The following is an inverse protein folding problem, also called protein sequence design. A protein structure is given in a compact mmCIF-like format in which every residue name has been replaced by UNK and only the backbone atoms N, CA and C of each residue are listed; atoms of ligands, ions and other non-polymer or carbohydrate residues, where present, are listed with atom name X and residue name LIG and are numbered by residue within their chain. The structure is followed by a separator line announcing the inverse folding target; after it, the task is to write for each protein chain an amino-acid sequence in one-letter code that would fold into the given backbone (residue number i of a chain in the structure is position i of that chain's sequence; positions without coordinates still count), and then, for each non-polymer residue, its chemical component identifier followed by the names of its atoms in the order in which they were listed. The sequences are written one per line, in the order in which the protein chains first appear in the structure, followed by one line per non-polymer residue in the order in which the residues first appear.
data_IF_562637542161
#
_entry.id   IF_562637542161
#
_cell.length_a   1.000
_cell.length_b   1.000
_cell.length_c   1.000
_cell.angle_alpha   90.00
_cell.angle_beta   90.00
_cell.angle_gamma   90.00
#
_symmetry.space_group_name_H-M   'P 1'
#
loop_
_entity.id
_entity.type
_entity.pdbx_description
1 polymer ?
#
# COMPACT_ATOMS: atom_id res chain seq x y z
N UNK A 1 -6.99 -5.08 17.30
CA UNK A 1 -8.15 -3.84 16.60
C UNK A 1 -7.40 -3.76 15.26
N UNK A 2 -7.81 -3.93 13.91
CA UNK A 2 -7.26 -3.31 12.95
C UNK A 2 -6.90 -2.08 12.98
N UNK A 3 -5.67 -1.30 12.44
CA UNK A 3 -5.32 -0.12 12.33
C UNK A 3 -5.44 0.19 10.53
N UNK A 4 -6.24 0.01 9.84
CA UNK A 4 -6.79 0.75 8.45
C UNK A 4 -8.07 1.12 7.94
N UNK A 5 -7.90 3.05 8.33
CA UNK A 5 -8.47 3.93 7.87
C UNK A 5 -9.62 3.43 6.99
N UNK A 6 -9.30 2.82 5.97
CA UNK A 6 -10.54 2.76 4.83
C UNK A 6 -11.19 1.56 5.27
N UNK A 7 -10.68 0.75 6.11
CA UNK A 7 -11.36 -0.58 6.63
C UNK A 7 -12.36 0.04 8.09
N UNK A 8 -11.98 0.46 8.94
CA UNK A 8 -12.34 1.23 10.11
C UNK A 8 -13.55 2.72 9.80
N UNK A 9 -12.99 2.78 9.04
CA UNK A 9 -14.24 4.36 8.15
C UNK A 9 -14.04 4.63 6.76
N UNK A 10 -14.99 3.72 5.92
CA UNK A 10 -14.84 3.85 4.90
C UNK A 10 -15.20 5.29 4.38
N UNK A 11 -16.19 5.95 5.28
CA UNK A 11 -16.60 7.40 4.52
C UNK A 11 -15.87 8.27 4.92
N UNK A 12 -14.53 8.50 5.48
CA UNK A 12 -13.48 9.50 6.20
C UNK A 12 -13.22 9.85 4.64
N UNK A 13 -12.75 11.29 4.55
CA UNK A 13 -12.44 11.77 3.60
C UNK A 13 -10.59 11.12 3.06
N UNK A 14 -9.78 10.68 4.32
CA UNK A 14 -8.87 9.61 4.64
C UNK A 14 -9.12 8.62 3.07
N UNK A 15 -10.77 8.23 3.69
CA UNK A 15 -10.76 6.93 2.82
C UNK A 15 -11.06 7.26 1.18
N UNK A 16 -11.89 8.34 1.19
CA UNK A 16 -12.01 9.07 -0.06
C UNK A 16 -10.75 9.50 -1.16
N UNK A 17 -9.77 10.08 -0.05
CA UNK A 17 -8.31 10.19 -0.98
C UNK A 17 -7.83 8.88 -1.17
N UNK A 18 -7.80 7.52 -0.48
CA UNK A 18 -7.42 6.56 -1.45
C UNK A 18 -8.24 6.01 -2.12
N UNK A 19 -9.88 6.08 -2.20
CA UNK A 19 -10.26 5.80 -3.48
C UNK A 19 -9.83 6.69 -4.56
N UNK A 20 -9.72 8.07 -4.64
CA UNK A 20 -8.91 8.93 -5.28
C UNK A 20 -7.19 7.86 -6.38
N UNK A 21 -6.60 7.70 -5.45
CA UNK A 21 -5.12 7.11 -5.67
C UNK A 21 -5.18 6.11 -6.24
N UNK A 22 -6.45 4.63 -6.19
CA UNK A 22 -7.22 3.80 -6.54
C UNK A 22 -7.33 4.57 -8.22
N UNK A 23 -8.60 5.46 -8.38
CA UNK A 23 -8.80 5.47 -9.55
C UNK A 23 -7.87 6.35 -10.62
N UNK A 24 -6.46 6.56 -9.97
CA UNK A 24 -5.49 7.45 -10.86
C UNK A 24 -4.61 6.01 -11.20
N UNK A 25 -4.58 4.63 -10.46
CA UNK A 25 -3.65 3.80 -10.55
C UNK A 25 -4.35 3.19 -11.72
N UNK A 26 -5.97 2.58 -11.44
CA UNK A 26 -6.54 2.16 -12.92
C UNK A 26 -6.38 2.94 -14.20
N UNK A 27 -6.37 4.07 -14.03
CA UNK A 27 -6.30 5.14 -15.47
C UNK A 27 -5.01 5.33 -16.00
N UNK A 28 -3.75 5.02 -14.79
CA UNK A 28 -2.31 5.16 -15.41
C UNK A 28 -1.93 4.30 -16.48
N UNK A 29 -2.47 3.46 -16.92
CA UNK A 29 -2.19 2.82 -17.98
C UNK A 29 -2.87 2.66 -18.44
N UNK A 30 -3.30 3.01 -20.09
CA UNK A 30 -4.34 2.52 -20.71
C UNK A 30 -3.91 0.81 -21.79
N UNK A 31 -3.09 0.68 -22.15
CA UNK A 31 -2.40 -0.47 -22.67
C UNK A 31 -1.87 -1.27 -22.17
N UNK A 32 -1.46 -1.49 -21.09
CA UNK A 32 -1.26 -2.36 -19.85
C UNK A 32 -1.78 -2.43 -18.10
N UNK A 33 -2.29 -3.72 -18.05
CA UNK A 33 -2.92 -4.21 -16.86
C UNK A 33 -1.73 -3.88 -15.90
N UNK A 34 -2.24 -2.97 -15.00
CA UNK A 34 -1.14 -3.17 -13.84
C UNK A 34 -1.69 -4.10 -12.78
N UNK A 35 -0.99 -5.07 -12.87
CA UNK A 35 -1.23 -6.01 -11.28
C UNK A 35 -0.49 -6.30 -10.45
N UNK A 36 0.81 -5.70 -10.32
CA UNK A 36 1.89 -5.84 -9.25
C UNK A 36 2.19 -4.36 -9.21
N UNK A 37 2.32 -3.84 -8.09
CA UNK A 37 2.44 -2.78 -7.79
C UNK A 37 3.33 -2.67 -5.97
N UNK A 38 4.79 -2.54 -6.43
CA UNK A 38 5.16 -2.04 -5.34
C UNK A 38 5.03 -0.75 -4.74
N UNK A 39 5.47 -0.68 -3.14
CA UNK A 39 5.41 0.69 -2.55
C UNK A 39 6.24 0.56 -1.57
N UNK A 40 7.28 1.84 -2.02
CA UNK A 40 8.64 2.11 -0.92
C UNK A 40 8.20 3.83 -0.56
N UNK A 41 9.45 4.06 0.09
CA UNK A 41 9.53 5.53 0.46
C UNK A 41 11.06 5.69 0.59
N UNK A 42 11.24 7.12 0.97
CA UNK A 42 12.86 7.63 1.02
C UNK A 42 13.51 7.38 2.21
N UNK A 43 12.27 6.85 3.34
CA UNK A 43 13.04 6.88 4.58
C UNK A 43 12.05 6.11 5.49
N UNK A 44 12.53 5.38 6.67
CA UNK A 44 11.60 4.92 7.15
C UNK A 44 10.38 5.80 8.01
N UNK A 45 9.39 5.40 8.44
CA UNK A 45 8.19 5.74 9.04
C UNK A 45 7.51 6.88 8.33
N UNK A 46 7.83 6.84 6.88
CA UNK A 46 7.16 7.71 6.12
C UNK A 46 5.50 7.22 5.86
N UNK A 47 4.82 6.02 6.65
CA UNK A 47 3.91 5.58 6.38
C UNK A 47 3.94 4.81 4.99
N UNK A 48 4.80 3.99 4.40
CA UNK A 48 4.50 2.73 3.69
C UNK A 48 3.51 1.96 3.67
N UNK A 49 3.55 1.35 4.62
CA UNK A 49 3.10 0.15 4.89
C UNK A 49 1.32 0.46 5.36
N UNK A 50 1.30 1.88 6.22
CA UNK A 50 0.18 2.54 6.04
C UNK A 50 -0.59 2.81 4.34
N UNK A 51 0.32 3.32 3.99
CA UNK A 51 -0.48 3.19 2.46
C UNK A 51 -0.63 2.27 1.75
N UNK A 52 0.00 1.14 2.02
CA UNK A 52 0.18 -0.25 0.86
C UNK A 52 -0.99 -0.71 1.61
N UNK A 53 -1.57 -0.61 2.69
CA UNK A 53 -2.72 -1.56 3.54
C UNK A 53 -3.74 -1.16 3.42
N UNK A 54 -3.94 0.73 3.08
CA UNK A 54 -5.16 1.26 2.98
C UNK A 54 -5.25 1.31 1.66
N UNK A 55 -4.60 1.07 0.72
CA UNK A 55 -4.91 0.60 -1.00
C UNK A 55 -4.92 -0.61 -0.81
N UNK A 56 -4.36 -1.36 -0.63
CA UNK A 56 -4.85 -3.07 -0.83
C UNK A 56 -6.53 -3.23 -0.29
N UNK A 57 -6.57 -2.72 0.66
CA UNK A 57 -8.32 -2.51 1.09
C UNK A 57 -9.07 -1.53 0.56
N UNK A 58 -8.45 -0.36 -0.49
CA UNK A 58 -9.52 0.29 -1.11
C UNK A 58 -9.70 -0.49 -2.51
N UNK A 59 -8.93 -1.10 -2.82
CA UNK A 59 -8.82 -2.30 -4.02
C UNK A 59 -9.90 -3.57 -4.11
N UNK A 60 -9.56 -4.22 -2.63
CA UNK A 60 -10.25 -4.82 -2.42
C UNK A 60 -11.78 -4.65 -2.55
N UNK A 61 -12.45 -3.42 -1.92
CA UNK A 61 -14.08 -3.29 -2.02
C UNK A 61 -13.93 -2.88 -3.48
N UNK A 62 -13.31 -3.13 -4.54
CA UNK A 62 -14.17 -3.41 -6.07
C UNK A 62 -14.38 -4.83 -6.19
N UNK A 63 -16.30 -4.74 -6.78
CA UNK A 63 -16.49 -6.00 -6.72
C UNK A 63 -15.79 -7.20 -7.85
N UNK A 64 -15.65 -8.27 -7.34
CA UNK A 64 -14.98 -9.19 -8.32
C UNK A 64 -13.54 -9.21 -7.97
N UNK A 65 -12.96 -8.80 -7.66
CA UNK A 65 -11.50 -8.28 -7.12
C UNK A 65 -11.10 -9.07 -6.33
N UNK A 66 -9.68 -9.85 -6.59
CA UNK A 66 -9.06 -10.67 -5.48
C UNK A 66 -7.73 -9.59 -4.99
N UNK A 67 -7.41 -9.53 -4.07
CA UNK A 67 -6.25 -8.42 -3.78
C UNK A 67 -5.09 -9.43 -3.05
N UNK A 68 -3.99 -9.78 -3.33
CA UNK A 68 -3.16 -9.95 -2.13
C UNK A 68 -2.29 -8.82 -1.79
N UNK A 69 -1.89 -8.57 -0.72
CA UNK A 69 -0.59 -7.76 -0.05
C UNK A 69 0.53 -8.78 0.76
N UNK A 70 1.55 -8.46 0.30
CA UNK A 70 2.89 -9.11 0.79
C UNK A 70 3.71 -8.26 1.45
N UNK A 71 3.94 -8.98 2.74
CA UNK A 71 4.89 -7.69 3.49
C UNK A 71 6.56 -8.06 2.84
N UNK A 72 6.98 -7.50 1.87
CA UNK A 72 8.67 -7.72 1.34
C UNK A 72 9.57 -6.80 2.46
N UNK A 73 9.07 -6.10 3.53
CA UNK A 73 9.93 -5.21 4.14
C UNK A 73 10.89 -6.55 5.16
N UNK A 74 11.48 -7.90 4.58
CA UNK A 74 11.98 -8.57 5.79
C UNK A 74 12.78 -8.28 6.53
N UNK A 75 12.92 -6.95 6.87
CA UNK A 75 13.95 -6.52 7.96
C UNK A 75 12.99 -5.83 9.11
N UNK A 76 12.20 -5.17 9.08
CA UNK A 76 11.26 -4.81 9.65
C UNK A 76 9.82 -4.65 9.30
N UNK A 77 9.24 -5.86 9.47
CA UNK A 77 7.95 -6.66 8.90
C UNK A 77 6.72 -5.35 9.55
N UNK A 78 5.80 -5.23 9.22
CA UNK A 78 4.51 -4.48 9.84
C UNK A 78 3.34 -4.64 9.44
N UNK A 79 3.05 -5.39 8.21
CA UNK A 79 1.72 -5.81 7.82
C UNK A 79 0.73 -6.84 8.51
N UNK A 80 1.69 -7.33 9.22
CA UNK A 80 0.87 -8.35 10.10
C UNK A 80 0.15 -7.85 11.89
N UNK A 81 0.97 -6.56 11.95
CA UNK A 81 0.66 -5.92 12.74
C UNK A 81 -0.54 -4.65 12.21
N UNK A 82 -1.09 -4.58 10.81
CA UNK A 82 -1.75 -3.51 10.55
C UNK A 82 -3.36 -4.46 10.69
N UNK A 83 -2.75 -5.77 10.53
CA UNK A 83 -3.57 -6.69 9.99
C UNK A 83 -4.39 -7.66 11.09
N UNK A 84 -3.53 -7.32 12.64
CA UNK A 84 -3.27 -7.77 13.91
C UNK A 84 -3.53 -9.46 13.53
N UNK A 85 -2.33 -10.04 12.49
CA UNK A 85 -1.99 -11.54 12.20
C UNK A 85 -0.81 -11.94 12.85
N UNK A 86 -0.85 -13.33 12.89
CA UNK A 86 0.57 -13.88 13.12
C UNK A 86 1.38 -13.89 12.10
N UNK A 87 2.91 -13.64 12.47
CA UNK A 87 3.99 -13.69 11.65
C UNK A 87 5.16 -14.68 11.25
N UNK A 88 4.91 -16.14 11.86
CA UNK A 88 5.00 -17.09 12.48
C UNK A 88 5.53 -17.61 10.66
N UNK A 89 4.87 -17.40 9.86
CA UNK A 89 5.15 -17.93 8.68
C UNK A 89 4.58 -16.98 7.69
N UNK A 90 5.36 -17.42 6.51
CA UNK A 90 5.34 -16.30 5.81
C UNK A 90 6.01 -16.57 4.39
N UNK A 91 6.37 -15.20 3.61
CA UNK A 91 7.27 -15.27 2.55
C UNK A 91 8.63 -16.16 2.34
N UNK A 92 9.16 -15.83 3.50
CA UNK A 92 10.33 -16.36 3.66
C UNK A 92 10.02 -17.91 3.50
N UNK A 93 9.59 -18.69 4.29
CA UNK A 93 8.97 -19.93 4.42
C UNK A 93 8.55 -20.36 2.90
N UNK A 94 8.02 -20.04 2.26
CA UNK A 94 7.56 -20.20 0.57
C UNK A 94 9.35 -20.09 -0.16
N UNK A 95 9.45 -18.81 -0.04
CA UNK A 95 10.90 -18.61 -0.80
C UNK A 95 12.65 -20.05 -0.48
N UNK A 96 11.68 -20.62 0.35
CA UNK A 96 12.73 -21.52 1.37
C UNK A 96 12.61 -22.66 1.05
N UNK A 97 11.29 -22.79 0.13
CA UNK A 97 10.90 -24.29 -0.09
C UNK A 97 10.08 -25.24 1.52
N UNK A 98 9.99 -24.43 2.55
CA UNK A 98 9.59 -24.66 3.90
C UNK A 98 8.13 -25.10 4.20
N UNK A 99 7.42 -24.16 3.50
CA UNK A 99 6.04 -24.01 3.61
C UNK A 99 5.36 -23.40 2.06
N UNK A 100 4.56 -24.54 1.60
CA UNK A 100 3.52 -24.11 0.34
C UNK A 100 2.97 -22.57 0.28
N UNK A 101 2.80 -21.89 -0.36
CA UNK A 101 2.00 -21.14 -0.61
C UNK A 101 0.54 -20.92 0.11
N UNK A 102 -0.37 -22.09 0.59
CA UNK A 102 -1.67 -22.20 0.89
C UNK A 102 -1.46 -22.33 2.21
N UNK A 103 -0.30 -22.55 2.84
CA UNK A 103 0.12 -22.17 4.26
C UNK A 103 0.28 -21.13 4.85
N UNK A 104 0.61 -19.82 3.88
CA UNK A 104 1.30 -18.74 4.47
C UNK A 104 0.18 -17.62 3.83
N UNK A 105 -0.33 -17.97 3.23
CA UNK A 105 -1.60 -16.94 3.14
C UNK A 105 -2.71 -16.61 4.36
N UNK A 106 -3.03 -15.75 4.62
CA UNK A 106 -4.10 -15.42 5.77
C UNK A 106 -5.01 -14.49 5.50
N UNK A 107 -6.05 -15.14 5.36
CA UNK A 107 -7.73 -14.42 4.58
C UNK A 107 -7.99 -13.30 6.37
N UNK A 108 -8.01 -11.91 5.65
CA UNK A 108 -8.71 -10.74 6.11
C UNK A 108 -9.99 -10.77 6.41
N UNK A 109 -10.77 -10.06 7.41
CA UNK A 109 -11.82 -9.71 7.89
C UNK A 109 -12.80 -9.18 6.31
N UNK A 110 -11.68 -8.84 5.15
CA UNK A 110 -12.49 -8.89 3.62
C UNK A 110 -11.91 -9.80 2.91
N UNK A 111 -13.28 -10.38 2.97
CA UNK A 111 -13.15 -11.78 1.67
C UNK A 111 -12.07 -11.44 0.52
N UNK A 112 -12.14 -10.54 -0.02
CA UNK A 112 -11.51 -10.69 -1.56
C UNK A 112 -10.19 -9.46 -1.24
N UNK A 113 -9.42 -9.74 0.28
CA UNK A 113 -8.54 -9.24 0.92
C UNK A 113 -7.48 -10.77 1.64
N UNK A 114 -6.20 -11.06 0.64
CA UNK A 114 -5.29 -11.69 1.37
C UNK A 114 -4.16 -11.23 1.69
N UNK A 115 -3.51 -11.46 2.51
CA UNK A 115 -2.06 -11.52 3.02
C UNK A 115 -1.19 -12.31 3.10
N UNK A 116 0.40 -12.06 2.57
CA UNK A 116 1.59 -12.71 3.14
C UNK A 116 2.00 -11.85 4.01
N UNK A 117 2.64 -12.12 5.28
CA UNK A 117 3.39 -12.07 6.23
C UNK A 117 4.84 -12.19 5.76
N UNK A 118 5.54 -11.68 6.24
CA UNK A 118 6.97 -11.81 5.90
C UNK A 118 7.74 -13.31 6.64
N UNK A 119 6.66 -13.61 7.55
CA UNK A 119 7.40 -15.02 8.11
C UNK A 119 8.67 -14.53 9.34
N UNK A 120 9.78 -15.78 9.52
CA UNK A 120 10.92 -15.43 9.96
C UNK A 120 12.03 -14.40 9.62
N UNK A 121 12.86 -13.48 9.97
CA UNK A 121 13.48 -12.96 9.32
C UNK A 121 14.84 -13.84 9.04
N UNK A 122 15.19 -13.90 7.74
CA UNK A 122 15.92 -14.59 6.98
C UNK A 122 17.61 -13.72 7.20
N UNK A 123 18.54 -14.94 7.40
CA UNK A 123 20.06 -14.33 7.67
C UNK A 123 20.30 -13.29 6.44
N UNK A 124 20.06 -13.66 4.97
CA UNK A 124 20.06 -12.13 3.66
C UNK A 124 18.98 -11.90 3.22
N UNK A 125 18.25 -11.03 3.77
CA UNK A 125 17.15 -10.52 3.07
C UNK A 125 17.25 -10.12 1.61
N UNK A 126 18.05 -9.52 1.25
CA UNK A 126 18.33 -8.72 -0.18
C UNK A 126 18.28 -10.04 -1.30
N UNK A 127 19.32 -10.61 -0.64
CA UNK A 127 19.74 -12.30 -1.82
C UNK A 127 18.17 -12.91 -1.84
N UNK A 128 17.64 -12.76 -1.08
CA UNK A 128 16.20 -13.76 -1.29
C UNK A 128 15.47 -13.15 -2.23
N UNK A 129 15.22 -11.45 -1.84
CA UNK A 129 14.51 -10.78 -2.96
C UNK A 129 15.06 -11.19 -4.04
N UNK A 130 15.88 -10.86 -4.51
CA UNK A 130 16.87 -11.28 -5.77
C UNK A 130 17.01 -12.51 -6.77
N UNK A 131 16.14 -13.37 -5.82
CA UNK A 131 15.93 -14.60 -6.12
C UNK A 131 15.39 -14.80 -7.32
N UNK A 132 15.86 -16.15 -8.52
CA UNK A 132 14.99 -16.58 -9.07
C UNK A 132 13.35 -16.70 -8.32
N UNK A 133 13.47 -17.50 -7.29
CA UNK A 133 12.41 -18.11 -6.72
C UNK A 133 11.22 -16.75 -6.68
N UNK A 134 11.35 -15.94 -6.26
CA UNK A 134 10.58 -14.30 -5.50
C UNK A 134 10.40 -14.16 -6.80
N UNK A 135 11.22 -13.87 -8.23
CA UNK A 135 10.48 -13.26 -9.29
C UNK A 135 9.20 -14.82 -10.08
N UNK A 136 9.65 -16.00 -9.50
CA UNK A 136 8.70 -16.81 -9.93
C UNK A 136 7.36 -17.13 -9.13
N UNK A 137 7.86 -16.89 -7.83
CA UNK A 137 6.82 -16.61 -7.23
C UNK A 137 5.84 -15.35 -7.19
N UNK A 138 5.93 -14.31 -7.63
CA UNK A 138 5.20 -12.85 -8.05
C UNK A 138 4.82 -13.44 -9.03
N UNK A 139 5.09 -13.68 -10.53
CA UNK A 139 4.68 -14.18 -11.58
C UNK A 139 3.78 -15.34 -11.54
N UNK A 140 4.03 -16.15 -10.72
CA UNK A 140 2.91 -17.36 -10.39
C UNK A 140 1.15 -16.81 -9.42
N UNK A 141 1.67 -15.87 -8.94
CA UNK A 141 0.69 -15.02 -8.36
C UNK A 141 -0.43 -14.46 -9.22
N UNK A 142 0.10 -14.20 -10.38
CA UNK A 142 -0.34 -12.98 -11.78
C UNK A 142 -2.13 -13.98 -11.82
N UNK A 143 -1.59 -15.25 -12.32
CA UNK A 143 -3.44 -15.77 -12.45
C UNK A 143 -4.22 -16.00 -11.30
N UNK A 144 -3.88 -15.94 -9.90
CA UNK A 144 -4.86 -16.16 -8.95
C UNK A 144 -5.27 -14.47 -8.56
N UNK A 145 -4.47 -13.76 -8.55
CA UNK A 145 -4.72 -12.21 -8.00
C UNK A 145 -5.15 -11.44 -9.36
N UNK A 146 -6.00 -10.37 -9.15
CA UNK A 146 -6.14 -9.23 -9.87
C UNK A 146 -4.86 -8.14 -9.50
N UNK A 147 -4.92 -8.08 -8.34
CA UNK A 147 -3.44 -6.93 -7.61
C UNK A 147 -3.03 -7.80 -6.55
N UNK A 148 -1.47 -7.10 -6.72
CA UNK A 148 -0.66 -7.95 -6.08
C UNK A 148 0.49 -6.65 -5.14
N UNK A 149 -0.49 -6.01 -3.97
CA UNK A 149 0.58 -4.94 -3.14
C UNK A 149 2.07 -5.55 -2.91
N UNK A 150 3.32 -5.08 -2.65
CA UNK A 150 4.07 -5.96 -2.45
C UNK A 150 4.79 -4.39 -1.45
N UNK A 151 4.62 -4.27 -0.04
CA UNK A 151 4.91 -3.29 0.98
C UNK A 151 6.38 -3.73 1.14
N UNK A 152 7.41 -3.01 0.68
CA UNK A 152 8.89 -2.97 0.79
C UNK A 152 9.63 -2.06 1.89
N UNK A 153 10.84 -2.26 2.29
CA UNK A 153 11.85 -1.39 2.55
C UNK A 153 12.17 0.19 1.93
N UNK A 154 12.43 0.96 2.13
CA UNK A 154 12.62 2.40 2.22
C UNK A 154 13.67 2.24 1.08
N UNK A 155 13.49 2.39 -0.16
CA UNK A 155 15.01 2.67 -1.30
C UNK A 155 15.61 3.76 -0.92
N UNK A 156 15.29 4.84 -0.77
CA UNK A 156 16.28 5.67 0.12
C UNK A 156 17.68 5.15 1.04
N UNK A 157 16.78 3.87 1.62
CA UNK A 157 18.02 3.57 2.36
C UNK A 157 18.73 2.46 2.24
N UNK A 158 18.12 1.07 1.24
CA UNK A 158 18.32 0.02 1.21
C UNK A 158 17.75 -0.73 -0.48
N UNK A 159 18.64 -0.98 -1.11
CA UNK A 159 18.26 -1.54 -2.57
C UNK A 159 17.10 -2.59 -2.94
N UNK A 160 16.67 -3.28 -1.74
CA UNK A 160 15.72 -4.04 -1.40
C UNK A 160 14.82 -3.99 -2.63
N UNK A 161 13.92 -3.19 -2.30
CA UNK A 161 12.69 -2.18 -2.82
C UNK A 161 12.90 -2.05 -4.50
N UNK A 162 14.16 -1.59 -5.05
CA UNK A 162 14.74 -1.36 -6.37
C UNK A 162 14.90 -2.63 -6.90
N UNK A 163 14.91 -4.04 -6.60
CA UNK A 163 15.17 -5.21 -7.25
C UNK A 163 13.77 -5.70 -7.42
N UNK A 164 12.28 -5.19 -6.38
CA UNK A 164 11.44 -5.86 -6.68
C UNK A 164 10.32 -4.82 -8.01
N UNK A 165 11.11 -3.74 -7.45
CA UNK A 165 10.34 -2.74 -8.15
C UNK A 165 10.72 -2.76 -10.20
N UNK A 166 12.30 -3.07 -10.46
CA UNK A 166 12.65 -3.65 -11.76
C UNK A 166 11.46 -4.33 -12.42
N UNK A 167 10.84 -5.33 -11.88
CA UNK A 167 9.67 -6.22 -12.64
C UNK A 167 8.50 -5.95 -12.41
N UNK A 168 7.59 -5.23 -11.28
CA UNK A 168 6.73 -4.69 -10.84
C UNK A 168 6.39 -4.45 -12.38
N UNK A 169 4.73 -4.14 -12.29
CA UNK A 169 4.05 -3.08 -13.49
C UNK A 169 3.99 -1.94 -12.81
N UNK A 170 3.74 -1.59 -11.47
CA UNK A 170 4.02 -0.32 -11.19
C UNK A 170 4.12 0.04 -9.88
N UNK A 171 5.37 1.35 -9.73
CA UNK A 171 6.13 1.53 -8.35
C UNK A 171 5.74 3.02 -8.10
N UNK A 172 5.01 2.76 -6.65
CA UNK A 172 4.50 3.98 -5.35
C UNK A 172 5.60 4.62 -4.61
N UNK A 173 5.88 5.70 -4.89
CA UNK A 173 6.80 6.24 -4.20
C UNK A 173 6.13 7.17 -2.73
N UNK A 174 5.83 6.66 -1.80
CA UNK A 174 5.76 7.44 -0.28
C UNK A 174 6.60 8.39 0.09
N UNK A 175 5.53 9.40 0.26
CA UNK A 175 6.54 10.56 0.86
C UNK A 175 6.05 10.98 2.02
N UNK A 176 6.92 11.34 2.77
CA UNK A 176 6.02 11.74 4.23
C UNK A 176 6.04 13.04 4.35
N UNK A 177 5.09 14.38 4.60
CA UNK A 177 5.08 15.51 4.42
C UNK A 177 5.58 16.17 5.69
N UNK A 178 6.86 17.02 5.41
CA UNK A 178 7.12 18.16 6.55
C UNK A 178 8.36 17.14 7.00
N UNK A 179 8.36 15.55 7.25
CA UNK A 179 9.40 14.84 7.44
C UNK A 179 10.83 14.17 6.74
N UNK A 180 10.36 15.19 5.77
CA UNK A 180 11.06 14.64 4.57
C UNK A 180 11.74 15.66 4.19
N UNK A 181 13.61 16.09 3.87
CA UNK A 181 13.90 16.76 3.03
C UNK A 181 13.48 16.70 1.48
N UNK A 182 13.32 17.04 0.75
CA UNK A 182 13.24 17.39 -0.56
C UNK A 182 13.84 16.43 -1.63
N UNK A 183 15.43 16.90 -0.94
CA UNK A 183 16.46 16.50 -1.35
C UNK A 183 17.14 14.48 -1.10
N UNK A 184 16.23 14.03 -0.08
CA UNK A 184 16.29 12.80 -0.14
C UNK A 184 14.73 12.03 -0.53
N UNK A 185 13.55 12.61 -0.94
CA UNK A 185 13.10 12.15 -2.02
C UNK A 185 13.44 12.02 -3.62
N UNK A 186 14.45 13.28 -4.11
CA UNK A 186 15.05 12.91 -5.57
C UNK A 186 15.61 11.83 -5.44
N UNK A 187 16.78 11.76 -3.89
CA UNK A 187 17.61 10.06 -4.27
C UNK A 187 16.78 9.12 -4.48
N UNK A 188 15.55 9.14 -3.14
CA UNK A 188 14.56 7.97 -3.52
C UNK A 188 14.19 7.81 -5.45
N UNK A 189 13.81 9.17 -5.98
CA UNK A 189 13.65 8.87 -7.28
C UNK A 189 14.89 8.41 -8.10
N UNK A 190 15.95 9.40 -8.06
CA UNK A 190 16.87 8.55 -8.91
C UNK A 190 17.14 6.96 -8.76
N UNK A 191 17.04 6.55 -7.05
CA UNK A 191 17.31 5.56 -7.39
C UNK A 191 16.58 4.08 -7.52
N UNK A 192 15.07 4.67 -8.30
CA UNK A 192 13.84 3.89 -8.80
C UNK A 192 14.06 4.04 -10.22
N UNK A 193 14.80 5.19 -11.02
CA UNK A 193 14.71 4.94 -12.29
C UNK A 193 16.42 4.61 -12.60
N UNK A 194 16.81 4.62 -11.69
CA UNK A 194 18.40 3.66 -11.92
C UNK A 194 18.20 2.09 -12.36
N UNK A 195 17.40 1.48 -11.33
CA UNK A 195 17.11 -0.03 -11.27
C UNK A 195 15.65 0.25 -12.97
N UNK A 196 15.50 1.10 -13.26
CA UNK A 196 14.25 0.78 -15.06
C UNK A 196 12.84 1.02 -13.69
N UNK A 197 12.75 1.12 -12.80
CA UNK A 197 11.08 0.99 -12.08
C UNK A 197 10.05 1.58 -12.97
N UNK A 198 9.38 1.34 -13.35
CA UNK A 198 7.90 1.84 -13.71
C UNK A 198 7.44 2.68 -12.54
N UNK A 199 7.60 4.01 -12.38
CA UNK A 199 7.22 4.80 -11.13
C UNK A 199 5.83 5.03 -11.51
N UNK A 200 4.25 4.89 -11.27
CA UNK A 200 3.41 5.41 -11.19
C UNK A 200 2.85 6.51 -10.90
N UNK A 201 3.40 6.91 -9.44
CA UNK A 201 3.04 7.95 -9.26
C UNK A 201 3.87 8.18 -7.70
N UNK A 202 3.71 9.22 -6.75
CA UNK A 202 4.28 9.55 -5.49
C UNK A 202 2.73 10.17 -4.47
N UNK A 203 2.84 9.29 -3.56
CA UNK A 203 1.73 9.98 -2.21
C UNK A 203 2.51 10.55 -1.30
N UNK A 204 2.02 11.98 -1.13
CA UNK A 204 2.37 12.63 -0.14
C UNK A 204 1.51 12.50 1.02
N UNK A 205 1.89 11.64 1.73
CA UNK A 205 0.98 11.21 3.29
C UNK A 205 1.98 12.15 4.60
N UNK A 206 1.08 11.80 6.09
CA UNK A 206 0.71 12.92 6.74
C UNK A 206 0.85 14.04 6.57
N UNK A 207 -0.02 14.31 5.41
CA UNK A 207 0.03 15.67 5.16
C UNK A 207 -1.26 16.28 5.87
N UNK A 208 -0.54 17.63 6.59
CA UNK A 208 -1.44 18.29 7.31
C UNK A 208 -2.29 19.92 6.62
N UNK A 209 -3.32 19.87 6.62
CA UNK A 209 -3.96 20.99 5.83
C UNK A 209 -3.79 22.11 6.58
N UNK A 210 -3.43 22.66 6.75
CA UNK A 210 -3.21 24.17 7.48
C UNK A 210 -4.93 25.07 7.37
N UNK A 211 -5.16 25.16 6.13
CA UNK A 211 -6.67 26.09 6.27
C UNK A 211 -7.69 24.84 5.62
N UNK A 212 -8.38 25.07 7.01
CA UNK A 212 -9.87 24.71 7.00
C UNK A 212 -10.86 24.08 5.66
N UNK A 213 -9.94 23.59 4.76
CA UNK A 213 -10.80 22.89 3.72
C UNK A 213 -11.78 21.72 3.78
N UNK A 214 -10.99 21.29 4.84
CA UNK A 214 -12.14 19.76 5.34
C UNK A 214 -13.65 20.58 5.12
N UNK A 215 -13.92 21.66 5.46
CA UNK A 215 -15.30 21.83 5.38
C UNK A 215 -16.23 22.26 3.78
N UNK A 216 -15.12 21.59 2.81
CA UNK A 216 -15.70 21.55 1.09
C UNK A 216 -15.49 20.14 0.93
N UNK A 217 -14.97 18.74 1.39
CA UNK A 217 -15.13 17.90 1.26
C UNK A 217 -16.65 16.88 2.65
N UNK A 218 -16.53 18.21 3.56
CA UNK A 218 -17.72 17.38 4.19
C UNK A 218 -18.90 17.97 4.10
N UNK A 219 -18.82 18.92 3.40
CA UNK A 219 -20.61 20.01 2.41
C UNK A 219 -20.18 19.10 2.14
N UNK A 220 -19.92 18.25 0.81
CA UNK A 220 -20.47 17.40 0.00
C UNK A 220 -21.22 15.89 0.06
N UNK A 221 -20.16 15.25 1.46
CA UNK A 221 -21.04 13.91 1.82
C UNK A 221 -22.24 14.46 2.52
N UNK A 222 -22.71 15.66 3.23
CA UNK A 222 -23.83 15.95 4.05
C UNK A 222 -25.12 16.42 3.26
N UNK A 223 -24.66 16.63 1.98
CA UNK A 223 -25.77 16.81 1.23
C UNK A 223 -26.37 15.64 0.80
N UNK A 224 -25.27 14.00 0.14
CA UNK A 224 -25.30 13.26 -0.24
C UNK A 224 -26.28 11.93 0.83
N UNK A 225 -26.26 12.74 2.18
CA UNK A 225 -26.97 11.76 3.17
C UNK A 225 -27.95 11.99 3.52
N UNK A 226 -28.83 13.25 2.65
CA UNK A 226 -30.18 13.44 2.89
C UNK A 226 -30.95 14.02 4.26
N UNK A 227 -29.89 14.23 5.49
CA UNK A 227 -30.40 14.61 6.43
C UNK A 227 -30.75 15.96 6.54
N UNK A 228 -31.69 17.03 6.29
CA UNK A 228 -31.73 18.23 6.31
C UNK A 228 -31.28 18.68 7.83
N UNK A 229 -30.55 19.24 7.81
CA UNK A 229 -30.20 19.76 9.39
C UNK A 229 -31.14 21.53 9.40
N UNK A 230 -32.04 21.70 10.26
CA UNK A 230 -32.73 22.34 10.15
C UNK A 230 -31.97 23.71 10.89
N UNK A 231 -32.00 24.93 9.73
CA UNK A 231 -31.00 25.96 10.50
C UNK A 231 -31.78 26.64 11.53
N UNK A 232 -31.53 26.66 12.76
CA UNK A 232 -31.53 28.00 13.66
C UNK A 232 -31.15 28.94 13.55
N UNK A 233 -32.03 29.73 13.31
CA UNK A 233 -31.96 31.44 13.16
C UNK A 233 -31.58 31.64 14.91
N UNK A 234 -29.94 31.98 15.08
CA UNK A 234 -30.29 32.90 16.32
C UNK A 234 -30.41 34.55 16.10
N UNK A 235 -31.51 34.79 16.53
CA UNK A 235 -32.39 36.14 16.02
C UNK A 235 -31.14 36.87 17.57
N UNK A 236 -30.18 37.82 17.58
CA UNK A 236 -29.72 38.90 17.97
C UNK A 236 -31.21 39.85 18.97
N UNK A 237 -31.23 39.52 20.52
CA UNK A 237 -31.38 40.81 21.05
C UNK A 237 -30.26 41.01 21.60
#
# INVERSE_FOLDING_TARGET
MINITTFNDPKSPIAEAYRSIRTNIQFSRIDNEIKTIVVTSSKQDEGKTTVTSNLAVSFAALEGKRVLLIDADLRNPSVHKMFNKPNSVGLTDVLTGKKELKQCVQNTELENLQIVTTGTMPPNPGEMLESKKMRDFINGLRDYYDYIFIDTPPIGIIMDAGVLANYADGTILVVGSKDVETERAKIAKERLEKVKANVIGAVLNKYIEKNGSYGYYSYYYEQSDGSRVSKKKKKKR
#
